data_IF_717370096637
#
_entry.id   IF_717370096637
#
_cell.length_a   1.000
_cell.length_b   1.000
_cell.length_c   1.000
_cell.angle_alpha   90.00
_cell.angle_beta   90.00
_cell.angle_gamma   90.00
#
_symmetry.space_group_name_H-M   'P 1'
#
loop_
_entity.id
_entity.type
_entity.pdbx_description
1 polymer ?
#
# COMPACT_ATOMS: atom_id res chain seq x y z
N UNK A 1 -20.99 15.14 10.98
CA UNK A 1 -20.05 14.78 10.00
C UNK A 1 -19.34 13.66 11.74
N UNK A 2 -18.99 12.44 11.36
CA UNK A 2 -18.02 11.86 12.37
C UNK A 2 -17.08 12.32 12.70
N UNK A 3 -16.81 12.35 14.18
CA UNK A 3 -16.04 13.04 15.07
C UNK A 3 -15.91 12.39 16.09
N UNK A 4 -14.80 12.94 16.77
CA UNK A 4 -14.36 12.17 18.22
C UNK A 4 -15.36 12.00 19.26
N UNK A 5 -16.54 12.67 19.17
CA UNK A 5 -16.92 12.68 20.13
C UNK A 5 -18.16 11.39 20.21
N UNK A 6 -18.59 11.32 18.42
CA UNK A 6 -19.31 9.76 17.85
C UNK A 6 -18.27 8.05 18.27
N UNK A 7 -17.32 8.46 18.74
CA UNK A 7 -16.47 7.24 19.55
C UNK A 7 -16.90 6.77 20.41
N UNK A 8 -17.08 5.64 21.05
CA UNK A 8 -17.22 4.65 21.99
C UNK A 8 -16.43 4.35 22.33
N UNK A 9 -15.80 4.05 23.45
CA UNK A 9 -14.37 3.30 24.06
C UNK A 9 -14.65 1.92 24.10
N UNK A 10 -14.66 0.74 23.50
CA UNK A 10 -14.80 -0.34 23.73
C UNK A 10 -13.86 -1.19 24.91
N UNK A 11 -12.54 -0.75 24.60
CA UNK A 11 -11.44 -1.37 25.20
C UNK A 11 -10.13 -0.44 25.17
N UNK A 12 -9.14 -0.78 26.01
CA UNK A 12 -7.93 0.24 25.62
C UNK A 12 -7.66 -0.19 24.56
N UNK A 13 -7.41 1.38 23.96
CA UNK A 13 -7.03 1.37 22.19
C UNK A 13 -7.77 1.04 21.16
N UNK A 14 -9.12 0.84 21.64
CA UNK A 14 -9.82 0.63 20.57
C UNK A 14 -11.05 1.02 20.92
N UNK A 15 -11.84 2.03 19.56
CA UNK A 15 -13.05 2.43 19.39
C UNK A 15 -13.97 2.44 18.62
N UNK A 16 -15.46 2.60 18.79
CA UNK A 16 -16.49 2.38 17.78
C UNK A 16 -17.50 3.30 17.49
N UNK A 17 -17.71 3.51 16.41
CA UNK A 17 -18.83 4.61 15.92
C UNK A 17 -19.74 3.65 15.52
N UNK A 18 -20.81 3.63 16.36
CA UNK A 18 -22.05 2.67 16.32
C UNK A 18 -22.52 2.89 14.37
N UNK A 19 -23.09 1.52 14.39
CA UNK A 19 -23.64 1.42 13.06
C UNK A 19 -25.28 2.43 12.94
N UNK A 20 -25.62 3.25 14.10
CA UNK A 20 -26.74 4.10 14.17
C UNK A 20 -26.08 5.48 13.74
N UNK A 21 -24.95 5.70 13.77
CA UNK A 21 -24.44 7.02 14.39
C UNK A 21 -24.93 8.04 12.40
N UNK A 22 -25.24 6.53 10.92
CA UNK A 22 -25.15 7.53 10.16
C UNK A 22 -26.31 6.63 9.19
N UNK A 23 -27.14 7.25 8.46
CA UNK A 23 -28.28 6.35 7.83
C UNK A 23 -27.27 5.48 6.20
N UNK A 24 -27.54 4.26 6.20
CA UNK A 24 -26.84 3.73 5.48
C UNK A 24 -26.04 2.95 6.02
N UNK A 25 -25.78 2.99 7.03
CA UNK A 25 -24.32 2.43 7.55
C UNK A 25 -24.97 0.80 7.94
N UNK A 26 -24.28 -0.08 7.29
CA UNK A 26 -24.60 -1.40 7.20
C UNK A 26 -24.16 -2.42 8.50
N UNK A 27 -22.43 -1.81 9.07
CA UNK A 27 -21.91 -2.52 10.08
C UNK A 27 -21.83 -1.31 10.78
N UNK A 28 -20.56 -1.24 12.16
CA UNK A 28 -20.38 -0.19 12.62
C UNK A 28 -18.98 0.01 12.08
N UNK A 29 -18.24 1.27 12.51
CA UNK A 29 -16.65 1.63 12.39
C UNK A 29 -15.83 1.36 13.45
N UNK A 30 -14.74 0.62 13.75
CA UNK A 30 -13.85 0.58 14.53
C UNK A 30 -12.67 1.49 14.61
N UNK A 31 -12.02 2.07 15.52
CA UNK A 31 -10.38 2.70 15.43
C UNK A 31 -9.69 2.24 16.56
N UNK A 32 -8.56 1.74 16.06
CA UNK A 32 -7.54 1.61 17.07
C UNK A 32 -6.94 2.33 17.29
N UNK A 33 -6.87 3.18 17.78
CA UNK A 33 -5.59 4.40 18.27
C UNK A 33 -5.70 4.67 20.10
N UNK A 34 -4.50 5.40 20.75
CA UNK A 34 -4.46 5.97 21.71
C UNK A 34 -5.28 6.88 21.78
N UNK A 35 -5.44 7.50 23.01
CA UNK A 35 -6.32 8.63 23.51
C UNK A 35 -5.55 9.89 22.93
N UNK A 36 -4.27 10.04 22.88
CA UNK A 36 -3.32 10.84 22.43
C UNK A 36 -3.72 11.08 21.20
N UNK A 37 -3.77 9.82 19.85
CA UNK A 37 -4.06 10.17 18.48
C UNK A 37 -5.41 10.54 18.11
N UNK A 38 -6.28 10.33 19.10
CA UNK A 38 -7.93 10.51 18.83
C UNK A 38 -7.84 12.20 18.52
N UNK A 39 -7.07 13.19 19.14
CA UNK A 39 -7.32 14.33 18.83
C UNK A 39 -6.51 15.28 17.50
N UNK A 40 -5.39 14.37 16.79
CA UNK A 40 -5.14 14.34 15.60
C UNK A 40 -6.02 13.54 14.91
N UNK A 41 -6.18 12.54 14.65
CA UNK A 41 -7.46 11.65 14.24
C UNK A 41 -8.77 12.47 13.52
N UNK A 42 -9.39 13.23 14.81
CA UNK A 42 -10.45 13.86 14.75
C UNK A 42 -10.17 15.49 14.25
N UNK A 43 -9.34 15.53 13.67
CA UNK A 43 -8.92 16.97 12.78
C UNK A 43 -9.28 16.87 11.40
N UNK A 44 -9.11 15.72 10.52
CA UNK A 44 -9.98 15.76 9.12
C UNK A 44 -10.73 14.99 9.02
N UNK A 45 -11.22 14.79 7.81
CA UNK A 45 -12.52 14.05 7.52
C UNK A 45 -12.34 12.33 7.50
N UNK A 46 -11.16 11.50 8.02
CA UNK A 46 -11.08 10.19 7.75
C UNK A 46 -12.16 9.25 8.46
N UNK A 47 -12.42 9.73 9.84
CA UNK A 47 -13.49 9.25 10.72
C UNK A 47 -14.70 9.18 9.97
N UNK A 48 -15.33 10.20 8.86
CA UNK A 48 -16.05 10.07 8.54
C UNK A 48 -16.15 9.76 6.81
N UNK A 49 -15.27 9.75 6.17
CA UNK A 49 -14.42 8.65 5.22
C UNK A 49 -15.05 6.94 5.90
N UNK A 50 -14.13 6.62 6.67
CA UNK A 50 -14.51 5.79 7.42
C UNK A 50 -16.26 5.07 7.50
N UNK A 51 -17.06 5.99 8.15
CA UNK A 51 -18.30 5.92 8.16
C UNK A 51 -18.96 5.84 6.78
N UNK A 52 -18.42 5.92 5.75
CA UNK A 52 -18.73 5.73 4.54
C UNK A 52 -18.55 4.84 4.21
N UNK A 53 -17.62 4.07 4.37
CA UNK A 53 -16.82 2.69 4.30
C UNK A 53 -17.69 1.73 4.54
N UNK A 54 -18.50 1.93 5.89
CA UNK A 54 -19.39 1.54 6.78
C UNK A 54 -20.55 0.99 5.61
N UNK A 55 -20.95 1.92 4.98
CA UNK A 55 -22.17 1.81 4.01
C UNK A 55 -22.20 0.57 2.80
N UNK A 56 -21.05 0.38 1.99
CA UNK A 56 -20.79 -0.30 1.41
C UNK A 56 -21.44 -1.79 1.30
N UNK A 57 -22.22 -2.02 -0.30
CA UNK A 57 -22.73 -3.75 0.38
C UNK A 57 -22.01 -4.43 0.60
N UNK A 58 -22.34 -5.50 1.35
CA UNK A 58 -21.27 -6.63 1.64
C UNK A 58 -20.01 -6.29 2.47
N UNK A 59 -20.07 -5.41 2.84
CA UNK A 59 -19.18 -5.35 3.56
C UNK A 59 -19.24 -6.19 5.15
N UNK A 60 -18.24 -6.89 5.46
CA UNK A 60 -18.53 -7.68 7.05
C UNK A 60 -17.80 -7.53 7.73
N UNK A 61 -18.46 -7.09 8.86
CA UNK A 61 -18.29 -7.08 10.36
C UNK A 61 -18.02 -5.78 11.05
N UNK A 62 -17.14 -4.97 10.79
CA UNK A 62 -16.94 -3.67 10.98
C UNK A 62 -15.98 -2.92 9.82
N UNK A 63 -16.38 -1.40 9.49
CA UNK A 63 -15.28 -0.99 8.72
C UNK A 63 -13.77 -0.26 9.80
N UNK A 64 -12.70 -1.06 9.71
CA UNK A 64 -11.61 -0.73 10.70
C UNK A 64 -10.59 0.31 10.07
N UNK A 65 -10.40 1.35 11.21
CA UNK A 65 -9.01 2.51 11.13
C UNK A 65 -8.03 1.50 11.57
N UNK A 66 -6.68 1.73 11.13
CA UNK A 66 -5.49 1.67 11.84
C UNK A 66 -5.24 2.98 12.46
N UNK A 67 -4.45 3.17 13.50
CA UNK A 67 -3.91 4.14 14.24
C UNK A 67 -3.08 5.46 13.50
N UNK A 68 -2.69 4.96 12.52
CA UNK A 68 -2.28 6.23 11.24
C UNK A 68 -3.49 6.63 10.26
N UNK A 69 -4.58 6.29 10.39
CA UNK A 69 -5.76 6.76 9.60
C UNK A 69 -5.62 8.47 9.66
N UNK A 70 -5.73 8.70 7.96
CA UNK A 70 -5.71 10.15 7.84
C UNK A 70 -6.33 9.96 6.55
N UNK A 71 -7.41 11.41 6.36
CA UNK A 71 -8.05 11.67 4.92
C UNK A 71 -7.29 11.03 3.50
N UNK A 72 -8.28 10.36 3.06
CA UNK A 72 -7.68 9.63 1.63
C UNK A 72 -8.85 10.26 0.50
N UNK A 73 -8.82 9.11 -0.14
CA UNK A 73 -9.56 9.46 -1.60
C UNK A 73 -10.74 8.28 -1.80
N UNK A 74 -11.78 8.69 -1.11
CA UNK A 74 -12.95 7.52 -0.83
C UNK A 74 -13.19 6.81 0.78
N UNK A 75 -11.87 6.09 0.52
CA UNK A 75 -11.76 5.25 1.93
C UNK A 75 -10.49 6.31 2.58
N UNK A 76 -10.42 6.02 3.54
CA UNK A 76 -8.83 6.94 4.57
C UNK A 76 -8.16 5.69 4.42
N UNK A 77 -6.62 6.43 4.45
CA UNK A 77 -5.58 5.63 4.53
C UNK A 77 -5.67 5.03 5.75
N UNK A 78 -5.04 3.97 5.74
CA UNK A 78 -5.07 3.24 7.13
C UNK A 78 -6.40 2.52 7.26
N UNK A 79 -7.51 2.49 6.50
CA UNK A 79 -7.97 1.99 6.24
C UNK A 79 -8.68 0.67 5.32
N UNK A 80 -9.26 -0.12 6.40
CA UNK A 80 -9.33 -1.43 6.51
C UNK A 80 -10.58 -2.12 6.27
N UNK A 81 -11.63 -3.03 5.09
CA UNK A 81 -12.39 -3.24 4.72
C UNK A 81 -13.04 -5.29 4.05
N UNK A 82 -13.45 -5.62 5.12
CA UNK A 82 -13.87 -7.00 4.35
C UNK A 82 -14.79 -7.42 3.67
N UNK A 83 -15.07 -7.39 2.46
CA UNK A 83 -15.89 -7.44 1.93
C UNK A 83 -16.18 -8.90 1.29
N UNK A 84 -17.58 -9.22 1.25
CA UNK A 84 -18.46 -10.77 0.79
C UNK A 84 -17.84 -11.02 -0.27
N UNK A 85 -17.43 -11.96 -0.84
CA UNK A 85 -17.01 -12.37 -2.27
C UNK A 85 -18.09 -12.44 -3.62
N UNK A 86 -19.16 -12.54 -2.88
CA UNK A 86 -20.12 -12.72 -4.00
C UNK A 86 -20.74 -11.45 -3.90
N UNK A 87 -21.13 -11.06 -2.73
CA UNK A 87 -22.10 -9.82 -2.42
C UNK A 87 -21.55 -8.32 -2.25
N UNK A 88 -20.34 -8.30 -1.87
CA UNK A 88 -19.86 -7.36 -1.80
C UNK A 88 -19.44 -6.62 -3.32
N UNK A 89 -18.46 -5.26 -3.09
CA UNK A 89 -17.97 -4.62 -3.87
C UNK A 89 -16.50 -4.20 -4.22
N UNK A 90 -16.17 -3.69 -5.37
CA UNK A 90 -14.32 -3.91 -5.07
C UNK A 90 -14.46 -2.32 -5.21
N UNK A 91 -13.53 -1.50 -4.63
CA UNK A 91 -13.64 0.13 -4.87
C UNK A 91 -12.06 0.10 -5.45
N UNK A 92 -11.75 0.96 -5.93
CA UNK A 92 -10.06 1.03 -6.55
C UNK A 92 -9.75 2.50 -5.26
N UNK A 93 -10.62 3.32 -4.88
CA UNK A 93 -10.29 4.32 -3.33
C UNK A 93 -10.02 3.22 -2.48
N UNK A 94 -10.28 2.50 -2.51
CA UNK A 94 -9.90 1.57 -1.13
C UNK A 94 -9.14 0.53 -1.18
N UNK A 95 -8.09 0.64 -2.26
CA UNK A 95 -6.91 -0.17 -2.73
C UNK A 95 -6.37 1.24 -2.79
N UNK A 96 -6.19 2.39 -3.26
CA UNK A 96 -5.44 3.34 -3.42
C UNK A 96 -4.76 3.52 -5.11
N UNK A 97 -3.97 4.69 -5.37
CA UNK A 97 -3.67 5.30 -6.80
C UNK A 97 -2.69 4.07 -6.94
N UNK A 98 -1.20 4.20 -5.79
CA UNK A 98 -0.42 3.51 -5.76
C UNK A 98 -0.41 2.10 -5.66
N UNK A 99 -0.91 1.41 -6.45
CA UNK A 99 -1.59 -0.34 -6.09
C UNK A 99 -0.11 -0.65 -5.75
N UNK A 100 0.00 -2.03 -4.80
CA UNK A 100 0.86 -2.52 -4.12
C UNK A 100 2.44 -1.51 -3.88
N UNK A 101 2.06 -0.48 -3.45
CA UNK A 101 2.54 0.29 -3.19
C UNK A 101 3.22 -0.56 -1.03
N UNK A 102 4.57 -0.83 -1.16
CA UNK A 102 5.09 -1.50 -0.29
C UNK A 102 7.05 -1.56 0.07
N UNK A 103 6.87 -2.39 0.85
CA UNK A 103 8.08 -2.34 1.60
C UNK A 103 8.76 -3.61 1.54
N UNK A 104 10.18 -3.78 1.04
CA UNK A 104 11.30 -4.94 1.03
C UNK A 104 12.06 -4.94 1.68
N UNK A 105 12.24 -5.65 2.84
CA UNK A 105 13.75 -5.57 3.77
C UNK A 105 14.64 -6.56 3.39
N UNK A 106 15.93 -5.63 3.22
CA UNK A 106 16.98 -6.82 2.87
C UNK A 106 18.12 -6.99 4.22
N UNK A 107 18.13 -8.59 4.34
CA UNK A 107 19.12 -8.33 5.84
C UNK A 107 20.80 -8.89 5.16
N UNK A 108 21.70 -8.35 5.46
CA UNK A 108 22.89 -8.30 5.40
C UNK A 108 23.47 -9.41 6.94
N UNK A 109 24.62 -9.86 6.50
CA UNK A 109 25.57 -10.27 8.38
C UNK A 109 26.38 -9.47 8.42
N UNK A 110 26.40 -8.10 7.65
CA UNK A 110 27.21 -6.91 8.19
C UNK A 110 27.13 -5.99 9.17
N UNK A 111 27.67 -5.95 10.24
CA UNK A 111 27.21 -6.03 11.65
C UNK A 111 27.42 -3.69 11.36
N UNK A 112 26.92 -3.08 12.57
CA UNK A 112 26.81 -1.97 12.04
C UNK A 112 28.57 -1.11 12.64
N UNK A 113 29.09 -1.62 13.14
CA UNK A 113 30.80 -1.55 13.79
C UNK A 113 31.45 -1.75 12.44
N UNK A 114 31.59 -2.51 11.27
CA UNK A 114 32.33 -3.02 10.36
C UNK A 114 31.39 -2.16 9.13
N UNK A 115 30.16 -1.36 8.89
CA UNK A 115 30.05 -0.39 8.15
C UNK A 115 29.92 0.99 8.29
N UNK A 116 30.25 1.29 9.53
CA UNK A 116 29.59 2.70 10.05
C UNK A 116 30.23 3.72 9.41
N UNK A 117 31.65 3.52 8.68
CA UNK A 117 32.91 4.68 8.26
C UNK A 117 32.39 4.61 6.91
N UNK A 118 32.04 3.42 6.05
CA UNK A 118 31.64 3.15 4.76
C UNK A 118 29.89 3.92 4.43
N UNK A 119 29.13 4.05 5.26
CA UNK A 119 27.49 4.40 5.36
C UNK A 119 27.45 5.26 4.22
N UNK A 120 28.48 6.22 4.18
CA UNK A 120 28.00 7.87 3.21
C UNK A 120 28.75 7.09 1.62
N UNK A 121 29.81 6.32 1.56
CA UNK A 121 30.07 5.96 0.24
C UNK A 121 29.04 5.00 -0.28
N UNK A 122 28.21 3.83 1.00
CA UNK A 122 27.43 2.69 0.15
C UNK A 122 26.12 3.56 -0.27
N UNK A 123 25.51 5.03 0.64
CA UNK A 123 24.40 5.61 0.22
C UNK A 123 24.46 5.87 -0.89
N UNK A 124 25.78 6.68 -1.48
CA UNK A 124 26.12 7.47 -2.85
C UNK A 124 25.90 6.66 -3.88
N UNK A 125 26.63 5.03 -3.18
CA UNK A 125 26.66 4.12 -4.55
C UNK A 125 25.42 4.14 -4.70
N UNK A 126 24.19 3.03 -3.62
CA UNK A 126 22.92 3.01 -3.81
C UNK A 126 21.94 3.99 -4.47
N UNK A 127 22.32 5.63 -4.13
CA UNK A 127 21.36 6.68 -5.00
C UNK A 127 22.30 7.10 -6.29
N UNK A 128 23.36 6.37 -7.12
CA UNK A 128 23.72 6.40 -8.38
C UNK A 128 23.23 4.89 -8.94
N UNK A 129 22.77 4.20 -8.44
CA UNK A 129 22.66 2.29 -8.71
C UNK A 129 21.03 1.99 -8.73
N UNK A 130 20.45 2.90 -7.88
CA UNK A 130 18.70 3.34 -7.52
C UNK A 130 18.42 4.40 -8.38
N UNK A 131 17.65 4.47 -9.68
CA UNK A 131 17.18 5.95 -10.15
C UNK A 131 16.34 6.42 -9.21
N UNK A 132 15.91 7.50 -8.42
CA UNK A 132 14.79 8.23 -8.05
C UNK A 132 14.47 9.71 -8.48
N UNK A 133 13.21 9.92 -8.14
CA UNK A 133 12.59 11.06 -8.74
C UNK A 133 11.73 11.31 -9.42
N UNK A 134 11.07 12.24 -10.00
CA UNK A 134 9.37 12.15 -10.65
C UNK A 134 10.18 12.19 -12.28
N UNK A 135 9.50 11.08 -13.04
CA UNK A 135 9.87 10.96 -14.10
C UNK A 135 11.52 10.69 -14.83
N UNK A 136 12.08 9.84 -14.06
CA UNK A 136 13.61 9.38 -13.88
C UNK A 136 13.00 8.42 -14.40
N UNK A 137 13.42 8.20 -15.75
CA UNK A 137 13.74 6.53 -16.41
C UNK A 137 14.88 5.70 -15.54
N UNK A 138 14.61 4.13 -15.40
CA UNK A 138 14.94 3.39 -15.11
C UNK A 138 16.24 2.88 -16.13
N UNK A 139 17.08 2.52 -16.05
CA UNK A 139 18.30 1.21 -16.83
C UNK A 139 17.83 0.30 -17.18
N UNK A 140 16.48 -0.45 -16.95
CA UNK A 140 16.07 -1.31 -17.51
C UNK A 140 15.43 -1.24 -19.16
N UNK A 141 16.19 -1.83 -20.22
CA UNK A 141 15.05 -2.11 -21.63
C UNK A 141 14.90 -3.14 -21.60
N UNK A 142 13.70 -2.67 -21.54
CA UNK A 142 11.86 -3.54 -22.23
C UNK A 142 11.36 -3.41 -23.14
N UNK A 143 11.30 -4.66 -23.66
CA UNK A 143 10.20 -4.62 -25.29
C UNK A 143 8.69 -4.00 -24.25
N UNK A 144 7.55 -3.79 -24.89
CA UNK A 144 6.39 -3.79 -24.59
C UNK A 144 6.04 -5.31 -24.38
N UNK A 145 6.70 -6.22 -24.91
CA UNK A 145 5.97 -7.79 -24.88
C UNK A 145 7.00 -8.36 -23.10
N UNK A 146 8.03 -7.90 -22.81
CA UNK A 146 8.26 -8.06 -21.76
C UNK A 146 7.61 -7.47 -20.41
N UNK A 147 7.08 -5.89 -20.57
CA UNK A 147 6.24 -5.42 -20.06
C UNK A 147 5.19 -6.17 -19.42
N UNK A 148 4.47 -6.54 -20.51
CA UNK A 148 3.15 -7.53 -20.44
C UNK A 148 3.76 -9.01 -19.61
N UNK A 149 4.81 -9.64 -19.96
CA UNK A 149 5.16 -10.97 -18.90
C UNK A 149 5.43 -10.64 -17.17
N UNK A 150 6.29 -9.53 -17.22
CA UNK A 150 6.34 -8.87 -15.99
C UNK A 150 5.06 -8.83 -15.10
N UNK A 151 3.83 -7.59 -15.80
CA UNK A 151 2.47 -7.49 -15.27
C UNK A 151 2.18 -8.92 -14.95
N UNK A 152 1.77 -10.14 -16.00
CA UNK A 152 1.64 -11.36 -15.61
C UNK A 152 2.21 -11.93 -14.67
N UNK A 153 3.38 -12.31 -14.55
CA UNK A 153 4.49 -12.94 -13.64
C UNK A 153 4.81 -12.75 -12.81
N UNK A 154 5.19 -11.36 -12.47
CA UNK A 154 5.70 -10.49 -11.63
C UNK A 154 7.17 -10.98 -11.27
N UNK A 155 7.68 -11.14 -10.45
CA UNK A 155 8.65 -11.28 -9.73
C UNK A 155 9.63 -12.37 -10.27
N UNK A 156 9.13 -13.42 -10.83
CA UNK A 156 9.26 -14.62 -11.41
C UNK A 156 9.78 -14.15 -12.86
N UNK A 157 9.44 -13.05 -13.31
CA UNK A 157 10.08 -12.51 -14.83
C UNK A 157 11.21 -12.09 -14.51
N UNK A 158 11.30 -10.93 -13.42
CA UNK A 158 12.52 -10.65 -13.22
C UNK A 158 13.72 -11.37 -12.44
N UNK A 159 13.51 -12.50 -11.97
CA UNK A 159 14.64 -13.63 -11.72
C UNK A 159 14.94 -14.36 -13.29
N UNK A 160 14.21 -14.85 -14.16
CA UNK A 160 14.64 -15.03 -15.12
C UNK A 160 14.96 -14.10 -15.94
N UNK A 161 15.12 -12.91 -15.75
CA UNK A 161 16.15 -11.74 -16.20
C UNK A 161 17.42 -11.25 -15.96
N UNK A 162 17.44 -11.97 -15.00
CA UNK A 162 18.62 -11.99 -13.95
C UNK A 162 18.90 -11.18 -12.78
N UNK A 163 17.02 -10.35 -12.59
CA UNK A 163 17.28 -9.72 -11.33
C UNK A 163 16.52 -10.35 -9.97
N UNK A 164 17.39 -10.86 -9.19
CA UNK A 164 17.46 -11.44 -7.88
C UNK A 164 17.64 -12.81 -8.45
N UNK A 165 17.60 -14.07 -7.44
CA UNK A 165 17.67 -15.29 -6.85
C UNK A 165 16.61 -16.04 -6.96
N UNK A 166 16.20 -17.31 -6.66
CA UNK A 166 15.27 -18.09 -7.26
C UNK A 166 14.52 -18.26 -5.87
N UNK A 167 15.66 -18.09 -4.96
CA UNK A 167 14.99 -18.09 -3.04
C UNK A 167 14.11 -17.01 -2.81
N UNK A 168 14.55 -15.69 -3.66
CA UNK A 168 14.12 -14.28 -2.81
C UNK A 168 12.67 -14.67 -3.18
N UNK A 169 12.08 -15.40 -4.19
CA UNK A 169 10.64 -15.65 -4.66
C UNK A 169 9.88 -16.07 -3.02
N UNK A 170 10.50 -16.58 -2.40
CA UNK A 170 10.01 -17.26 -1.18
C UNK A 170 9.66 -16.55 -0.01
N UNK A 171 10.34 -15.16 -0.14
CA UNK A 171 10.47 -14.64 0.95
C UNK A 171 9.77 -13.17 0.46
N UNK A 172 8.45 -13.28 0.03
CA UNK A 172 7.62 -12.18 -1.04
C UNK A 172 6.34 -12.91 -0.88
N UNK A 173 5.40 -11.49 -0.09
CA UNK A 173 4.24 -11.72 0.16
C UNK A 173 3.08 -12.39 -1.48
N UNK A 174 2.52 -13.03 -1.78
CA UNK A 174 2.22 -14.21 -2.97
C UNK A 174 3.19 -14.81 -3.78
N UNK A 175 4.28 -14.53 -3.41
CA UNK A 175 5.16 -15.14 -4.15
C UNK A 175 5.65 -13.73 -5.15
N UNK A 176 5.34 -12.79 -5.48
CA UNK A 176 5.55 -11.84 -6.06
C UNK A 176 4.89 -11.59 -7.28
N UNK A 177 3.69 -12.68 -6.99
CA UNK A 177 3.13 -12.54 -8.64
C UNK A 177 1.28 -13.48 -8.02
N UNK A 178 0.16 -12.37 -8.03
CA UNK A 178 -1.10 -12.76 -8.09
C UNK A 178 -1.33 -13.80 -8.91
N UNK A 179 -2.40 -14.55 -9.06
CA UNK A 179 -2.86 -15.35 -9.91
C UNK A 179 -3.90 -14.18 -10.57
N UNK A 180 -4.54 -14.63 -11.98
CA UNK A 180 -5.48 -13.91 -12.54
C UNK A 180 -4.80 -12.34 -12.73
N UNK A 181 -3.53 -11.88 -13.12
CA UNK A 181 -2.99 -11.07 -13.15
C UNK A 181 -2.94 -11.26 -14.95
N UNK A 182 -3.71 -9.80 -15.50
CA UNK A 182 -3.85 -10.24 -17.18
C UNK A 182 -3.23 -8.81 -17.73
N UNK A 183 -2.39 -8.61 -18.00
CA UNK A 183 -1.53 -7.39 -19.48
C UNK A 183 -2.78 -7.09 -20.08
N UNK A 184 -3.98 -7.91 -20.60
CA UNK A 184 -4.73 -7.51 -21.41
C UNK A 184 -5.60 -6.06 -20.69
N UNK A 185 -6.28 -5.89 -19.33
CA UNK A 185 -6.50 -5.30 -19.08
C UNK A 185 -6.24 -3.87 -18.23
N UNK A 186 -5.01 -3.70 -18.72
CA UNK A 186 -4.09 -2.26 -18.19
C UNK A 186 -4.01 -1.65 -19.21
N UNK A 187 -4.43 -0.61 -19.33
CA UNK A 187 -5.06 0.34 -20.20
C UNK A 187 -2.95 0.90 -21.02
N UNK A 188 -3.20 0.64 -22.28
CA UNK A 188 -2.18 1.50 -23.04
C UNK A 188 -1.50 2.87 -22.39
N UNK A 189 -2.13 3.88 -21.63
CA UNK A 189 -1.47 5.11 -20.89
C UNK A 189 -0.62 4.09 -20.23
N UNK A 190 -1.29 3.64 -18.89
CA UNK A 190 -0.51 3.12 -18.14
C UNK A 190 0.56 2.26 -17.82
N UNK A 191 0.22 1.34 -19.31
CA UNK A 191 1.47 0.98 -19.80
C UNK A 191 2.85 1.50 -19.87
N UNK A 192 2.49 2.97 -21.11
CA UNK A 192 3.58 3.84 -21.17
C UNK A 192 4.11 4.45 -20.36
N UNK A 193 3.10 4.95 -19.89
CA UNK A 193 3.47 5.49 -18.09
C UNK A 193 4.74 4.59 -17.37
N UNK A 194 4.35 3.15 -17.08
CA UNK A 194 5.33 2.17 -16.35
C UNK A 194 6.45 1.92 -16.62
N UNK A 195 6.35 1.92 -17.92
CA UNK A 195 7.64 1.36 -19.14
C UNK A 195 9.05 1.24 -18.87
N UNK A 196 9.43 3.02 -18.90
CA UNK A 196 10.25 3.76 -18.36
C UNK A 196 10.77 3.52 -17.42
N UNK A 197 9.64 3.22 -15.99
CA UNK A 197 10.31 3.39 -14.65
C UNK A 197 10.34 1.91 -13.71
N UNK A 198 10.13 1.13 -14.54
CA UNK A 198 10.65 -0.33 -14.09
C UNK A 198 11.76 -0.12 -13.70
N UNK A 199 12.45 -0.32 -12.13
CA UNK A 199 13.63 -0.56 -11.14
C UNK A 199 13.89 1.07 -11.30
N UNK A 200 12.96 2.10 -10.42
CA UNK A 200 13.30 3.12 -10.03
C UNK A 200 12.14 3.15 -8.85
N UNK A 201 12.58 4.31 -7.70
CA UNK A 201 12.08 4.32 -6.36
C UNK A 201 10.95 5.23 -6.81
N UNK A 202 10.73 6.17 -7.76
CA UNK A 202 9.76 7.18 -7.95
C UNK A 202 10.06 8.52 -6.73
N UNK A 203 9.47 8.96 -6.09
CA UNK A 203 8.98 9.88 -5.52
C UNK A 203 7.95 10.20 -4.25
N UNK A 204 7.93 11.00 -3.96
CA UNK A 204 6.98 10.87 -2.23
C UNK A 204 7.53 10.63 -0.95
N UNK A 205 6.61 9.55 -0.93
CA UNK A 205 7.28 8.80 0.51
C UNK A 205 8.25 7.27 0.14
N UNK A 206 8.87 7.36 -0.79
CA UNK A 206 9.69 6.13 -1.71
C UNK A 206 10.96 6.34 -1.03
N UNK A 207 11.68 5.43 -0.46
CA UNK A 207 12.94 5.68 0.14
C UNK A 207 13.41 4.05 -0.32
N UNK A 208 14.86 4.30 0.13
CA UNK A 208 15.72 3.28 0.72
C UNK A 208 16.35 3.40 1.16
N UNK A 209 16.86 3.01 2.63
CA UNK A 209 17.14 2.95 4.02
C UNK A 209 18.22 1.89 4.02
N UNK A 210 19.42 2.38 4.80
CA UNK A 210 20.53 1.20 5.23
C UNK A 210 20.52 1.12 7.03
#
# INVERSE_FOLDING_TARGET
MADIKSLKKIEEYLYEIPKTHKSGMRVPARVYASEKMLQEIGGDRSLWQLTNVATLPGILKYALAMPDIHEGYGFPIGGVAGMDYKSGVVSPGGVGYDINCGMRLLRSKIMVNDIKDHLRAVAHQINRDVPSGVGRGGDLELTPKELDQILNRGVKRMVELGYGEKEDINNIEEYGSMSGADASKVSDRAKKRGHDQVGTLGSGNHFLEI
#
